data_IF_803078534764
#
_entry.id   IF_803078534764
#
_cell.length_a   1.000
_cell.length_b   1.000
_cell.length_c   1.000
_cell.angle_alpha   90.00
_cell.angle_beta   90.00
_cell.angle_gamma   90.00
#
_symmetry.space_group_name_H-M   'P 1'
#
loop_
_entity.id
_entity.type
_entity.pdbx_description
1 polymer ?
#
# COMPACT_ATOMS: atom_id res chain seq x y z
N UNK A 1 0.92 22.36 1.05
CA UNK A 1 0.18 21.33 1.62
C UNK A 1 -1.30 21.46 1.50
N UNK A 2 -1.63 20.45 0.23
CA UNK A 2 -2.83 20.53 -0.47
C UNK A 2 -3.44 19.22 0.59
N UNK A 3 -4.74 19.88 0.96
CA UNK A 3 -5.50 19.17 1.63
C UNK A 3 -7.12 18.86 0.29
N UNK A 4 -7.12 17.52 0.39
CA UNK A 4 -8.53 16.59 -0.08
C UNK A 4 -9.42 16.64 0.84
N UNK A 5 -10.84 17.57 0.81
CA UNK A 5 -11.83 17.60 1.54
C UNK A 5 -12.72 16.20 0.62
N UNK A 6 -13.23 14.94 1.34
CA UNK A 6 -13.83 14.17 0.76
C UNK A 6 -15.32 14.77 1.82
N UNK A 7 -16.73 14.79 1.21
CA UNK A 7 -17.56 14.30 1.90
C UNK A 7 -18.21 12.89 2.04
N UNK A 8 -18.49 12.15 3.13
CA UNK A 8 -18.69 10.68 3.14
C UNK A 8 -20.56 11.09 3.18
N UNK A 9 -20.81 9.84 3.19
CA UNK A 9 -22.36 9.54 3.39
C UNK A 9 -23.01 9.56 4.23
N UNK A 10 -22.33 9.68 5.40
CA UNK A 10 -23.20 10.19 6.64
C UNK A 10 -23.07 11.33 6.79
N UNK A 11 -22.42 12.39 5.79
CA UNK A 11 -22.18 13.80 6.00
C UNK A 11 -21.31 14.29 6.95
N UNK A 12 -20.32 13.95 6.83
CA UNK A 12 -19.18 14.00 7.78
C UNK A 12 -18.06 14.17 6.82
N UNK A 13 -17.28 15.49 7.13
CA UNK A 13 -16.27 16.00 5.87
C UNK A 13 -14.76 15.86 6.61
N UNK A 14 -14.37 14.67 5.58
CA UNK A 14 -12.97 14.56 5.88
C UNK A 14 -11.92 14.82 5.13
N UNK A 15 -10.97 15.46 5.99
CA UNK A 15 -9.57 16.09 4.81
C UNK A 15 -8.25 15.06 5.23
N UNK A 16 -8.25 15.05 3.94
CA UNK A 16 -6.98 14.50 3.82
C UNK A 16 -5.81 15.18 3.61
N UNK A 17 -5.10 15.42 4.50
CA UNK A 17 -3.32 16.02 3.80
C UNK A 17 -2.65 15.25 2.73
N UNK A 18 -2.96 16.11 1.74
CA UNK A 18 -2.09 15.51 0.26
C UNK A 18 -0.70 16.30 0.56
N UNK A 19 0.13 15.46 0.44
CA UNK A 19 1.62 15.83 0.54
C UNK A 19 2.09 15.64 2.38
N UNK A 20 1.54 15.18 3.04
CA UNK A 20 2.69 14.11 4.40
C UNK A 20 3.41 13.43 3.66
N UNK A 21 4.60 13.53 3.54
CA UNK A 21 5.99 13.27 3.04
C UNK A 21 5.17 11.50 3.22
N UNK A 22 5.87 11.24 2.14
CA UNK A 22 6.21 9.59 2.45
C UNK A 22 6.88 9.47 3.42
N UNK A 23 5.82 8.85 4.16
CA UNK A 23 6.63 8.57 6.08
C UNK A 23 7.20 6.87 5.73
N UNK A 24 8.91 6.85 5.48
CA UNK A 24 9.35 5.74 5.51
C UNK A 24 8.74 4.79 6.76
N UNK A 25 8.63 3.93 6.14
CA UNK A 25 7.52 2.70 6.75
C UNK A 25 8.47 1.64 6.70
N UNK A 26 9.56 1.73 7.24
CA UNK A 26 10.51 0.13 7.33
C UNK A 26 10.06 -0.83 7.32
N UNK A 27 9.11 -1.24 8.38
CA UNK A 27 7.96 -2.19 8.59
C UNK A 27 7.30 -2.54 7.32
N UNK A 28 6.13 -1.79 6.99
CA UNK A 28 5.73 -1.46 5.64
C UNK A 28 6.19 -2.11 4.59
N UNK A 29 7.35 -1.37 4.23
CA UNK A 29 8.22 -1.76 2.93
C UNK A 29 8.54 -3.15 3.10
N UNK A 30 9.27 -3.80 4.51
CA UNK A 30 9.94 -4.71 4.67
C UNK A 30 8.68 -5.73 4.33
N UNK A 31 7.31 -5.69 4.79
CA UNK A 31 6.30 -6.59 4.70
C UNK A 31 6.03 -6.73 3.10
N UNK A 32 5.86 -5.50 2.33
CA UNK A 32 5.60 -5.48 0.96
C UNK A 32 6.93 -6.11 0.12
N UNK A 33 8.12 -5.88 0.92
CA UNK A 33 9.34 -6.79 0.22
C UNK A 33 9.36 -7.99 0.45
N UNK A 34 8.76 -8.75 1.21
CA UNK A 34 8.21 -10.18 1.74
C UNK A 34 7.02 -10.83 0.38
N UNK A 35 6.50 -9.93 0.99
CA UNK A 35 5.17 -10.11 -0.50
C UNK A 35 5.47 -9.70 -2.17
N UNK A 36 6.56 -9.66 -1.98
CA UNK A 36 7.04 -9.07 -3.91
C UNK A 36 8.04 -10.49 -4.03
N UNK A 37 9.03 -11.13 -3.52
CA UNK A 37 9.79 -11.63 -3.78
C UNK A 37 9.51 -13.05 -2.64
N UNK A 38 8.38 -13.34 -3.00
CA UNK A 38 8.25 -15.31 -2.97
C UNK A 38 8.09 -16.04 -4.32
N UNK A 39 8.42 -17.36 -3.88
CA UNK A 39 8.73 -18.53 -5.42
C UNK A 39 7.16 -19.74 -4.72
N UNK A 40 6.80 -19.22 -3.68
CA UNK A 40 5.68 -20.54 -3.54
C UNK A 40 4.36 -19.46 -2.95
N UNK A 41 3.11 -20.26 -3.89
CA UNK A 41 1.77 -19.20 -4.01
C UNK A 41 1.33 -19.42 -2.22
N UNK A 42 1.70 -20.74 -1.40
CA UNK A 42 1.12 -20.65 -0.36
C UNK A 42 2.09 -19.82 0.51
N UNK A 43 3.64 -19.07 0.81
CA UNK A 43 3.87 -18.25 1.72
C UNK A 43 3.23 -16.88 0.75
N UNK A 44 3.54 -16.51 -0.69
CA UNK A 44 2.58 -15.46 -1.03
C UNK A 44 1.35 -15.24 -0.26
N UNK A 45 0.31 -16.14 -0.13
CA UNK A 45 -0.69 -15.81 0.31
C UNK A 45 -0.73 -15.36 2.29
N UNK A 46 0.65 -15.74 3.12
CA UNK A 46 1.00 -15.55 4.19
C UNK A 46 1.70 -14.21 4.53
N UNK A 47 2.20 -13.92 3.21
CA UNK A 47 2.97 -12.74 3.44
C UNK A 47 1.83 -11.78 2.87
N UNK A 48 0.63 -11.58 2.34
CA UNK A 48 -0.19 -10.61 1.78
C UNK A 48 -1.40 -10.80 2.76
N UNK A 49 -1.58 -11.88 3.68
CA UNK A 49 -2.29 -11.65 5.78
C UNK A 49 -1.81 -10.89 5.79
N UNK A 50 -0.16 -11.43 6.23
CA UNK A 50 0.23 -10.56 7.40
C UNK A 50 0.30 -8.85 7.08
N UNK A 51 0.34 -8.68 5.67
CA UNK A 51 0.29 -6.98 5.27
C UNK A 51 -0.88 -6.66 5.47
N UNK A 52 -1.85 -7.33 5.44
CA UNK A 52 -3.49 -6.80 5.60
C UNK A 52 -3.58 -7.09 6.89
N UNK A 53 -2.95 -7.92 8.01
CA UNK A 53 -2.87 -7.50 9.31
C UNK A 53 -2.40 -6.45 9.64
N UNK A 54 -1.36 -6.52 9.15
CA UNK A 54 -0.55 -4.71 9.86
C UNK A 54 -1.14 -3.44 9.67
N UNK A 55 -1.93 -3.66 8.04
CA UNK A 55 -2.69 -3.00 7.96
C UNK A 55 -3.74 -2.03 8.42
N UNK A 56 -4.63 -3.41 8.25
CA UNK A 56 -5.98 -2.99 9.48
C UNK A 56 -5.64 -2.48 11.23
N UNK A 57 -4.53 -3.24 12.08
CA UNK A 57 -4.00 -2.85 13.40
C UNK A 57 -3.94 -1.13 13.26
N UNK A 58 -2.76 -1.11 11.92
CA UNK A 58 -2.32 0.29 12.07
C UNK A 58 -3.46 1.55 11.83
N UNK A 59 -4.35 1.40 10.87
CA UNK A 59 -5.81 2.39 10.75
C UNK A 59 -6.67 1.98 11.45
N UNK A 60 -6.82 0.72 12.55
CA UNK A 60 -8.21 0.87 13.39
C UNK A 60 -8.30 0.45 14.44
N UNK A 61 -6.72 0.00 15.15
CA UNK A 61 -6.30 -0.11 16.31
C UNK A 61 -6.85 -1.45 16.95
N UNK A 62 -7.35 -2.41 15.95
CA UNK A 62 -8.07 -3.15 16.31
C UNK A 62 -6.92 -4.61 17.40
N UNK A 63 -8.02 -4.72 17.80
CA UNK A 63 -7.31 -6.18 19.03
C UNK A 63 -7.28 -7.40 18.26
N UNK A 64 -6.55 -8.41 18.63
CA UNK A 64 -6.64 -9.90 18.07
C UNK A 64 -8.12 -10.61 17.67
N UNK A 65 -9.37 -10.34 18.73
CA UNK A 65 -10.37 -10.71 18.57
C UNK A 65 -11.19 -10.23 17.76
N UNK A 66 -11.28 -8.89 17.70
CA UNK A 66 -11.66 -8.05 16.29
C UNK A 66 -11.08 -8.18 14.91
N UNK A 67 -9.60 -8.54 14.95
CA UNK A 67 -8.82 -8.89 13.66
C UNK A 67 -10.09 -10.35 13.18
N UNK A 68 -9.48 -11.50 14.29
CA UNK A 68 -10.23 -12.66 14.16
C UNK A 68 -11.72 -12.80 13.44
N UNK A 69 -12.48 -11.57 13.85
CA UNK A 69 -13.96 -11.78 13.44
C UNK A 69 -14.11 -11.20 12.16
N UNK A 70 -13.12 -10.22 11.38
CA UNK A 70 -13.00 -9.80 9.82
C UNK A 70 -12.25 -10.34 9.40
N UNK A 71 -11.72 -11.70 9.50
CA UNK A 71 -10.70 -12.58 8.82
C UNK A 71 -11.12 -13.36 8.53
N UNK A 72 -12.19 -14.15 9.43
CA UNK A 72 -12.70 -15.15 9.77
C UNK A 72 -14.08 -14.96 8.37
N UNK A 73 -13.59 -16.29 7.24
CA UNK A 73 -14.66 -16.58 6.09
C UNK A 73 -15.27 -17.70 6.09
N UNK A 74 -16.27 -17.87 5.79
CA UNK A 74 -16.89 -19.23 5.68
C UNK A 74 -16.15 -19.93 3.84
N UNK A 75 -16.32 -20.75 4.08
CA UNK A 75 -16.15 -21.83 3.03
C UNK A 75 -16.84 -21.51 1.91
N UNK A 76 -16.37 -20.96 0.91
CA UNK A 76 -16.66 -20.23 -0.72
C UNK A 76 -17.14 -18.94 -0.21
N UNK A 77 -16.69 -18.39 0.73
CA UNK A 77 -17.25 -16.77 0.93
C UNK A 77 -16.38 -16.32 -0.48
N UNK A 78 -17.59 -15.17 -1.15
CA UNK A 78 -16.63 -14.41 -2.37
C UNK A 78 -16.02 -13.26 -1.83
N UNK A 79 -16.06 -12.50 -0.45
CA UNK A 79 -15.57 -12.38 0.18
C UNK A 79 -13.84 -12.45 0.30
N UNK A 80 -13.56 -13.36 0.63
CA UNK A 80 -12.30 -14.18 0.87
C UNK A 80 -11.47 -14.04 -0.39
N UNK A 81 -11.93 -14.19 -1.47
CA UNK A 81 -11.53 -14.21 -2.68
C UNK A 81 -11.09 -12.71 -3.38
N UNK A 82 -12.38 -11.77 -2.71
CA UNK A 82 -12.22 -10.58 -3.25
C UNK A 82 -10.89 -9.48 -2.32
N UNK A 83 -11.02 -10.26 -0.92
CA UNK A 83 -9.94 -9.64 -0.60
C UNK A 83 -8.53 -9.89 -0.99
N UNK A 84 -8.72 -11.07 -1.32
CA UNK A 84 -7.29 -11.78 -1.70
C UNK A 84 -6.53 -10.95 -3.05
N UNK A 85 -7.56 -11.04 -3.88
CA UNK A 85 -7.65 -9.96 -5.07
C UNK A 85 -6.96 -8.68 -4.82
N UNK A 86 -7.84 -7.97 -3.48
CA UNK A 86 -7.47 -6.46 -3.36
C UNK A 86 -6.20 -6.30 -3.13
N UNK A 87 -5.57 -7.21 -2.22
CA UNK A 87 -4.06 -7.18 -1.37
C UNK A 87 -3.27 -7.40 -2.58
N UNK A 88 -3.07 -8.38 -3.32
CA UNK A 88 -2.34 -8.98 -4.63
C UNK A 88 -2.33 -7.92 -5.40
N UNK A 89 -3.38 -6.74 -5.90
CA UNK A 89 -3.27 -5.96 -6.79
C UNK A 89 -3.07 -4.52 -5.97
N UNK A 90 -3.01 -4.58 -4.56
CA UNK A 90 -2.01 -3.36 -4.05
C UNK A 90 -0.78 -3.58 -4.20
N UNK A 91 -0.40 -5.20 -4.16
CA UNK A 91 1.20 -5.71 -3.90
C UNK A 91 2.08 -5.55 -5.32
N UNK A 92 1.22 -5.31 -6.42
CA UNK A 92 1.53 -5.59 -7.72
C UNK A 92 1.56 -3.78 -7.91
N UNK A 93 0.67 -3.21 -7.96
CA UNK A 93 0.81 -2.08 -7.87
C UNK A 93 2.06 -0.92 -7.60
N UNK A 94 2.48 -1.44 -6.27
CA UNK A 94 3.25 -1.18 -5.19
C UNK A 94 4.94 -1.44 -6.22
N UNK A 95 5.04 -2.76 -6.52
CA UNK A 95 5.98 -2.94 -7.41
C UNK A 95 6.06 -2.52 -8.76
N UNK A 96 4.80 -1.98 -9.63
CA UNK A 96 4.90 -1.43 -11.36
C UNK A 96 5.55 0.41 -10.46
N UNK A 97 4.77 0.82 -9.18
CA UNK A 97 4.79 2.17 -9.46
C UNK A 97 6.75 2.37 -8.50
N UNK A 98 6.81 1.38 -8.13
CA UNK A 98 8.74 0.92 -7.52
C UNK A 98 9.79 0.89 -8.92
N UNK A 99 9.45 0.47 -9.80
CA UNK A 99 9.50 0.53 -11.16
C UNK A 99 9.71 1.44 -12.31
N UNK A 100 8.55 2.39 -12.00
CA UNK A 100 8.78 3.94 -12.57
C UNK A 100 9.66 4.63 -12.45
N UNK A 101 9.88 4.96 -11.27
CA UNK A 101 10.72 5.49 -10.51
C UNK A 101 11.83 5.68 -10.67
N UNK A 102 12.46 4.35 -10.88
CA UNK A 102 13.79 4.26 -11.32
C UNK A 102 14.18 4.30 -12.95
N UNK A 103 13.68 4.41 -13.84
CA UNK A 103 13.85 4.76 -14.60
C UNK A 103 13.92 6.62 -15.70
N UNK A 104 14.10 7.37 -14.53
CA UNK A 104 14.24 8.90 -14.63
C UNK A 104 16.14 9.08 -14.90
N UNK A 105 17.19 8.48 -15.90
CA UNK A 105 17.92 9.58 -15.78
C UNK A 105 18.14 10.95 -15.50
N UNK A 106 18.41 11.63 -14.67
CA UNK A 106 19.00 13.22 -13.95
C UNK A 106 19.53 13.36 -15.55
N UNK A 107 18.74 14.31 -16.40
CA UNK A 107 19.66 14.79 -17.84
C UNK A 107 20.39 16.05 -17.05
N UNK A 108 21.79 15.86 -17.27
CA UNK A 108 22.73 16.82 -16.72
C UNK A 108 22.63 17.82 -17.54
N UNK A 109 21.83 19.30 -17.21
CA UNK A 109 21.63 20.38 -17.77
C UNK A 109 22.25 21.65 -17.16
N UNK A 110 23.20 21.15 -17.63
CA UNK A 110 24.37 22.49 -17.27
C UNK A 110 24.91 22.56 -19.30
N UNK A 111 23.68 23.02 -19.87
CA UNK A 111 23.41 24.63 -19.51
C UNK A 111 25.32 25.34 -20.31
N UNK A 112 25.03 25.36 -21.87
CA UNK A 112 26.21 26.50 -22.51
C UNK A 112 25.47 27.92 -22.11
N UNK A 113 26.73 28.46 -21.65
CA UNK A 113 26.92 30.08 -21.87
C UNK A 113 27.92 30.32 -21.71
N UNK A 114 28.71 30.54 -23.07
CA UNK A 114 29.33 31.98 -23.98
C UNK A 114 28.52 33.42 -23.82
N UNK A 115 29.26 34.26 -23.57
CA UNK A 115 30.16 34.69 -24.25
C UNK A 115 31.24 35.92 -23.14
N UNK A 116 32.45 36.13 -23.44
CA UNK A 116 33.00 37.24 -23.75
C UNK A 116 34.44 36.82 -24.95
#
# INVERSE_FOLDING_TARGET
MERIHVRLSDGETWSLAVGAQSRKDPELDALLAAAIDVEDQSEALRAELSLTIFLLRRNYELNPDELALLLTFTPDDPALSALQNAVHDLVVERIQSKRGRQGCPQRRTGFLADPI
#
